data_IF_917086503326
#
_entry.id   IF_917086503326
#
_cell.length_a   1.000
_cell.length_b   1.000
_cell.length_c   1.000
_cell.angle_alpha   90.00
_cell.angle_beta   90.00
_cell.angle_gamma   90.00
#
_symmetry.space_group_name_H-M   'P 1'
#
loop_
_entity.id
_entity.type
_entity.pdbx_description
1 polymer ?
#
# COMPACT_ATOMS: atom_id res chain seq x y z
N UNK A 1 -9.04 -9.13 15.70
CA UNK A 1 -8.09 -9.25 14.86
C UNK A 1 -7.85 -8.40 14.20
N UNK A 2 -6.78 -7.73 13.30
CA UNK A 2 -6.66 -7.14 12.27
C UNK A 2 -7.59 -6.75 11.13
N UNK A 3 -7.76 -6.11 11.00
CA UNK A 3 -8.98 -5.83 9.77
C UNK A 3 -7.90 -5.65 8.31
N UNK A 4 -7.83 -6.16 7.25
CA UNK A 4 -7.28 -6.30 6.20
C UNK A 4 -8.00 -5.62 4.95
N UNK A 5 -7.72 -4.19 4.68
CA UNK A 5 -8.46 -3.31 3.93
C UNK A 5 -8.05 -3.77 2.59
N UNK A 6 -7.65 -4.74 2.20
CA UNK A 6 -7.31 -5.00 0.97
C UNK A 6 -9.16 -5.07 -0.12
N UNK A 7 -10.10 -5.43 0.35
CA UNK A 7 -11.51 -5.64 -0.24
C UNK A 7 -12.34 -4.53 -0.22
N UNK A 8 -11.65 -3.40 0.73
CA UNK A 8 -12.46 -2.16 0.41
C UNK A 8 -12.47 -1.75 -0.93
N UNK A 9 -13.63 -0.73 -1.45
CA UNK A 9 -13.57 0.10 -2.33
C UNK A 9 -12.34 1.06 -2.65
N UNK A 10 -11.90 1.10 -3.82
CA UNK A 10 -10.76 1.92 -3.98
C UNK A 10 -10.91 3.54 -3.70
N UNK A 11 -11.55 4.01 -4.15
CA UNK A 11 -12.28 5.48 -3.87
C UNK A 11 -12.32 5.56 -1.97
N UNK A 12 -13.42 4.61 -1.47
CA UNK A 12 -13.89 4.71 0.36
C UNK A 12 -11.87 4.58 0.89
N UNK A 13 -11.37 3.86 0.33
CA UNK A 13 -9.95 3.59 0.86
C UNK A 13 -9.18 4.92 0.60
N UNK A 14 -8.79 5.23 -0.48
CA UNK A 14 -8.29 6.76 -1.63
C UNK A 14 -8.88 8.01 -0.22
N UNK A 15 -9.99 7.96 0.59
CA UNK A 15 -10.50 9.02 1.09
C UNK A 15 -9.94 9.26 2.46
N UNK A 16 -10.08 7.78 3.08
CA UNK A 16 -9.75 7.41 4.44
C UNK A 16 -8.19 7.72 4.18
N UNK A 17 -7.57 7.21 3.27
CA UNK A 17 -6.05 7.18 3.42
C UNK A 17 -5.77 9.15 3.30
N UNK A 18 -6.81 9.98 2.61
CA UNK A 18 -6.00 11.16 2.60
C UNK A 18 -6.90 12.09 3.60
N UNK A 19 -8.14 11.94 4.45
CA UNK A 19 -8.32 12.33 6.08
C UNK A 19 -7.32 11.88 6.80
N UNK A 20 -6.96 10.26 6.54
CA UNK A 20 -5.88 9.72 7.88
C UNK A 20 -4.84 11.12 7.43
N UNK A 21 -4.21 10.83 6.66
CA UNK A 21 -2.89 11.64 6.22
C UNK A 21 -2.81 13.27 7.01
N UNK A 22 -3.81 14.23 6.98
CA UNK A 22 -4.52 15.63 7.07
C UNK A 22 -5.22 15.19 8.92
N UNK A 23 -5.40 14.48 9.28
CA UNK A 23 -5.80 14.11 10.80
C UNK A 23 -4.51 13.80 11.62
N UNK A 24 -3.48 12.70 10.94
CA UNK A 24 -2.54 12.80 12.24
C UNK A 24 -1.48 13.34 11.54
N UNK A 25 -1.27 14.00 10.50
CA UNK A 25 0.14 14.69 9.92
C UNK A 25 1.71 13.20 9.56
N UNK A 26 0.57 12.65 8.71
CA UNK A 26 1.09 11.19 8.71
C UNK A 26 1.40 11.44 7.05
N UNK A 27 3.33 11.31 6.53
CA UNK A 27 3.24 11.64 5.01
C UNK A 27 3.21 10.04 4.32
N UNK A 28 1.94 10.01 3.35
CA UNK A 28 2.48 8.74 2.76
C UNK A 28 2.74 8.68 1.27
N UNK A 29 3.31 9.80 1.02
CA UNK A 29 4.06 10.03 -0.21
C UNK A 29 5.11 9.10 -0.85
N UNK A 30 5.93 8.69 0.17
CA UNK A 30 7.01 7.83 0.15
C UNK A 30 6.95 6.55 0.38
N UNK A 31 5.67 5.89 0.67
CA UNK A 31 4.83 4.77 0.50
C UNK A 31 5.16 3.79 -0.50
N UNK A 32 5.60 2.56 -0.23
CA UNK A 32 5.36 1.46 -1.02
C UNK A 32 4.41 0.53 -1.70
N UNK A 33 3.33 1.59 -2.26
CA UNK A 33 2.11 1.11 -2.82
C UNK A 33 2.28 -0.44 -3.70
N UNK A 34 2.95 -0.76 -3.92
CA UNK A 34 3.16 -1.72 -4.61
C UNK A 34 3.22 -3.28 -4.20
N UNK A 35 3.76 -3.10 -2.64
CA UNK A 35 3.54 -4.23 -1.85
C UNK A 35 2.14 -4.72 -1.20
N UNK A 36 1.30 -3.85 -1.63
CA UNK A 36 -0.26 -3.37 -0.55
C UNK A 36 -1.17 -4.15 -1.81
N UNK A 37 -0.77 -3.30 -2.70
CA UNK A 37 -1.54 -3.47 -4.08
C UNK A 37 -0.62 -4.02 -5.58
N UNK A 38 0.18 -5.34 -5.89
CA UNK A 38 0.91 -5.78 -6.68
C UNK A 38 -0.03 -5.79 -7.79
N UNK A 39 -1.17 -6.48 -7.65
CA UNK A 39 -1.71 -6.51 -9.31
C UNK A 39 -2.19 -5.11 -9.97
N UNK A 40 -2.43 -3.56 -9.26
CA UNK A 40 -2.63 -2.84 -9.25
C UNK A 40 -1.80 -1.86 -10.07
N UNK A 41 -0.07 -2.25 -9.20
CA UNK A 41 1.05 -1.63 -9.49
C UNK A 41 1.45 -2.22 -10.93
N UNK A 42 1.07 -3.75 -10.90
CA UNK A 42 1.74 -4.43 -12.37
C UNK A 42 1.21 -4.12 -13.40
N UNK A 43 2.15 -3.33 -14.49
CA UNK A 43 2.20 -2.87 -16.25
C UNK A 43 1.15 -3.80 -16.89
N UNK A 44 0.12 -3.51 -17.60
CA UNK A 44 -0.64 -3.69 -18.74
C UNK A 44 -0.20 -4.87 -19.34
N UNK A 45 0.82 -4.54 -20.13
CA UNK A 45 1.38 -5.73 -20.73
C UNK A 45 1.81 -6.62 -20.35
N UNK A 46 2.15 -6.99 -18.85
CA UNK A 46 2.54 -8.28 -18.12
C UNK A 46 1.27 -8.56 -17.43
N UNK A 47 0.49 -8.04 -16.91
CA UNK A 47 -1.04 -8.45 -16.71
C UNK A 47 -1.65 -9.33 -17.86
N UNK A 48 -1.44 -8.67 -19.34
CA UNK A 48 -2.49 -9.58 -20.60
C UNK A 48 -1.18 -10.67 -20.87
N UNK A 49 -0.35 -11.08 -20.67
CA UNK A 49 0.78 -11.81 -21.61
C UNK A 49 1.45 -12.59 -20.67
N UNK A 50 1.97 -12.29 -19.16
CA UNK A 50 2.76 -13.14 -18.54
C UNK A 50 2.22 -13.33 -16.54
N UNK A 51 1.07 -12.46 -16.57
CA UNK A 51 0.95 -12.67 -15.22
C UNK A 51 -0.65 -13.27 -14.74
N UNK A 52 -0.63 -13.96 -13.84
CA UNK A 52 -1.57 -14.56 -13.22
C UNK A 52 -2.57 -14.19 -11.70
N UNK A 53 -3.01 -12.95 -12.01
CA UNK A 53 -3.62 -12.14 -10.83
C UNK A 53 -3.92 -12.64 -9.47
N UNK A 54 -3.91 -14.16 -9.24
CA UNK A 54 -4.09 -14.65 -8.06
C UNK A 54 -2.30 -14.98 -7.40
N UNK A 55 -1.77 -15.52 -8.27
CA UNK A 55 -0.65 -15.29 -7.73
C UNK A 55 0.44 -14.09 -7.68
N UNK A 56 -0.29 -12.76 -8.46
CA UNK A 56 0.34 -11.80 -7.91
C UNK A 56 0.11 -11.26 -6.54
N UNK A 57 -1.48 -11.39 -6.24
CA UNK A 57 -2.14 -10.89 -5.32
C UNK A 57 -1.82 -11.74 -3.94
N UNK A 58 -1.49 -13.10 -4.31
CA UNK A 58 -0.77 -13.73 -3.29
C UNK A 58 0.85 -13.65 -2.70
N UNK A 59 1.10 -12.30 -3.23
CA UNK A 59 2.23 -11.98 -2.48
C UNK A 59 2.46 -10.52 -2.03
N UNK A 60 1.09 -10.10 -1.97
CA UNK A 60 0.54 -8.90 -1.02
C UNK A 60 0.88 -9.34 0.57
N UNK A 61 1.53 -7.59 0.69
CA UNK A 61 1.27 -7.58 2.35
C UNK A 61 -0.15 -6.82 2.32
N UNK A 62 -0.45 -7.26 3.74
CA UNK A 62 -1.91 -7.15 4.14
C UNK A 62 -1.89 -5.59 4.73
N UNK A 63 -2.69 -4.91 3.96
CA UNK A 63 -2.72 -2.81 4.22
C UNK A 63 -4.10 -3.17 5.63
N UNK A 64 -3.58 -2.96 7.12
CA UNK A 64 -4.36 -3.23 7.70
C UNK A 64 -4.51 -2.09 8.89
N UNK A 65 -5.84 -1.91 9.74
CA UNK A 65 -5.69 -0.94 10.47
C UNK A 65 -4.87 -0.39 11.64
N UNK A 66 -4.03 -1.51 12.06
CA UNK A 66 -3.47 -1.28 13.13
C UNK A 66 -2.24 -0.77 13.02
N UNK A 67 -1.93 -1.00 11.48
CA UNK A 67 -0.61 0.14 10.64
C UNK A 67 -0.83 1.06 11.02
N UNK A 68 -1.70 1.63 10.48
CA UNK A 68 -2.37 3.21 10.43
C UNK A 68 -2.73 3.48 11.65
N UNK A 69 -3.32 2.76 12.99
CA UNK A 69 -2.89 3.18 14.42
C UNK A 69 -1.96 3.06 14.88
N UNK A 70 -1.22 2.48 14.64
CA UNK A 70 0.34 3.03 14.83
C UNK A 70 1.16 4.02 14.19
N UNK A 71 0.98 3.78 13.03
CA UNK A 71 1.34 5.05 12.02
C UNK A 71 1.06 6.35 13.00
N UNK A 72 -0.42 6.89 13.36
CA UNK A 72 -0.83 7.88 13.74
C UNK A 72 -0.31 8.31 15.07
N UNK A 73 -0.05 7.27 15.93
CA UNK A 73 0.90 7.31 17.29
C UNK A 73 1.93 7.81 16.93
N UNK A 74 2.48 7.53 16.06
CA UNK A 74 4.32 7.62 15.41
C UNK A 74 4.46 8.64 14.89
N UNK A 75 3.30 9.50 14.12
CA UNK A 75 3.01 11.00 13.69
C UNK A 75 4.06 10.19 12.41
N UNK A 76 3.90 9.11 11.88
CA UNK A 76 4.83 8.86 10.49
C UNK A 76 5.15 7.39 10.18
N UNK A 77 4.49 7.20 8.93
CA UNK A 77 4.49 5.99 8.75
C UNK A 77 5.67 5.22 9.02
N UNK A 78 5.30 3.65 9.54
CA UNK A 78 6.55 2.60 10.22
C UNK A 78 6.71 1.60 9.21
N UNK A 79 6.39 1.16 8.23
CA UNK A 79 5.75 0.01 7.56
C UNK A 79 6.42 0.55 6.17
N UNK A 80 6.16 -0.02 5.47
CA UNK A 80 7.06 -0.86 3.50
C UNK A 80 6.95 0.85 3.42
N UNK A 81 8.46 1.30 3.08
CA UNK A 81 8.78 2.70 2.78
C UNK A 81 9.93 2.05 1.31
N UNK A 82 9.92 3.41 0.24
CA UNK A 82 10.72 3.21 -0.41
C UNK A 82 12.19 3.73 -0.01
N UNK A 83 13.22 3.19 0.13
CA UNK A 83 14.60 3.19 1.01
C UNK A 83 15.10 4.09 -0.72
N UNK A 84 15.55 5.15 -0.89
CA UNK A 84 16.32 5.61 -1.65
C UNK A 84 17.58 5.04 -2.44
N UNK A 85 18.40 3.77 -1.95
CA UNK A 85 18.97 3.26 -1.71
C UNK A 85 18.55 2.15 -3.01
N UNK A 86 17.13 1.81 -3.35
CA UNK A 86 16.44 0.26 -4.18
C UNK A 86 16.23 1.67 -5.27
N UNK A 87 16.65 2.64 -5.88
CA UNK A 87 15.92 3.46 -7.03
C UNK A 87 16.97 3.13 -8.28
N UNK A 88 18.21 2.28 -7.80
CA UNK A 88 19.30 1.95 -8.94
C UNK A 88 19.11 0.81 -9.56
N UNK A 89 18.33 0.02 -9.34
CA UNK A 89 18.44 -1.21 -10.08
C UNK A 89 16.89 -1.71 -11.08
N UNK A 90 16.12 -0.47 -11.30
CA UNK A 90 15.19 -0.63 -12.71
C UNK A 90 15.62 0.08 -13.65
#
# INVERSE_FOLDING_TARGET
MDTDLFDEPRDDLSDAVEEFQKAFNVDLSNVDWTRYFPWENTPLLTRWFKANREEVEATRIPLTVRMFAESAEAGKWLFEVWDDKQKDET
#
